data_IF_974772623852
#
_entry.id   IF_974772623852
#
_cell.length_a   1.000
_cell.length_b   1.000
_cell.length_c   1.000
_cell.angle_alpha   90.00
_cell.angle_beta   90.00
_cell.angle_gamma   90.00
#
_symmetry.space_group_name_H-M   'P 1'
#
loop_
_entity.id
_entity.type
_entity.pdbx_description
1 polymer ?
#
# COMPACT_ATOMS: atom_id res chain seq x y z
N UNK A 1 -40.21 -20.67 55.18
CA UNK A 1 -39.02 -20.48 54.11
C UNK A 1 -38.81 -20.76 52.24
N UNK A 2 -39.56 -21.57 51.66
CA UNK A 2 -39.58 -21.65 50.95
C UNK A 2 -39.89 -21.57 49.23
N UNK A 3 -40.97 -20.69 50.15
CA UNK A 3 -42.19 -19.35 48.88
C UNK A 3 -41.15 -18.50 48.52
N UNK A 4 -40.17 -17.85 49.01
CA UNK A 4 -39.27 -16.86 48.48
C UNK A 4 -38.37 -17.00 47.50
N UNK A 5 -37.82 -18.41 47.43
CA UNK A 5 -36.97 -18.87 46.63
C UNK A 5 -37.59 -18.83 45.75
N UNK A 6 -38.70 -19.81 45.85
CA UNK A 6 -38.75 -20.30 44.44
C UNK A 6 -38.94 -18.85 43.69
N UNK A 7 -40.07 -17.84 44.42
CA UNK A 7 -40.51 -16.33 43.61
C UNK A 7 -39.25 -15.55 43.11
N UNK A 8 -37.79 -15.90 43.54
CA UNK A 8 -36.58 -14.99 43.41
C UNK A 8 -36.21 -16.07 42.01
N UNK A 9 -36.29 -17.34 42.15
CA UNK A 9 -35.66 -18.41 41.09
C UNK A 9 -36.52 -18.00 39.55
N UNK A 10 -37.93 -17.63 39.82
CA UNK A 10 -38.76 -17.58 38.54
C UNK A 10 -38.63 -15.80 37.96
N UNK A 11 -38.14 -15.23 38.96
CA UNK A 11 -38.01 -13.29 38.82
C UNK A 11 -36.70 -13.68 37.60
N UNK A 12 -35.65 -14.45 38.55
CA UNK A 12 -34.25 -14.95 37.76
C UNK A 12 -34.78 -15.47 36.47
N UNK A 13 -34.68 -16.35 36.38
CA UNK A 13 -35.34 -17.11 34.95
C UNK A 13 -35.96 -16.46 34.59
N UNK A 14 -36.95 -15.13 34.23
CA UNK A 14 -37.75 -14.32 33.44
C UNK A 14 -36.99 -13.31 32.80
N UNK A 15 -35.82 -12.74 34.10
CA UNK A 15 -34.97 -12.03 33.73
C UNK A 15 -33.86 -12.71 32.78
N UNK A 16 -33.72 -13.25 32.80
CA UNK A 16 -32.84 -14.21 31.68
C UNK A 16 -33.58 -14.71 30.48
N UNK A 17 -34.86 -14.93 30.65
CA UNK A 17 -35.31 -15.63 28.81
C UNK A 17 -36.18 -13.97 28.67
N UNK A 18 -36.04 -13.05 28.86
CA UNK A 18 -36.28 -11.89 28.44
C UNK A 18 -35.22 -11.07 27.60
N UNK A 19 -34.11 -11.48 28.48
CA UNK A 19 -32.72 -10.90 27.71
C UNK A 19 -32.12 -11.83 26.44
N UNK A 20 -32.89 -13.23 26.09
CA UNK A 20 -32.38 -14.16 25.31
C UNK A 20 -33.89 -14.21 24.02
N UNK A 21 -33.91 -13.06 23.98
CA UNK A 21 -34.81 -12.70 22.64
C UNK A 21 -33.86 -12.71 21.35
N UNK A 22 -34.11 -13.97 20.76
CA UNK A 22 -33.25 -14.00 19.11
C UNK A 22 -34.26 -13.90 17.94
N UNK A 23 -34.32 -13.68 17.06
CA UNK A 23 -34.92 -13.66 15.85
C UNK A 23 -33.82 -14.47 14.60
N UNK A 24 -34.24 -15.14 13.78
CA UNK A 24 -34.09 -16.03 12.61
C UNK A 24 -34.36 -14.95 11.65
N UNK A 25 -33.65 -14.33 10.53
CA UNK A 25 -33.75 -13.56 9.33
C UNK A 25 -33.15 -14.44 8.28
N UNK A 26 -33.89 -14.74 7.27
CA UNK A 26 -33.09 -14.90 5.74
C UNK A 26 -32.46 -14.08 5.09
N UNK A 27 -31.31 -14.18 4.91
CA UNK A 27 -30.31 -13.11 3.99
C UNK A 27 -30.70 -13.45 2.73
N UNK A 28 -30.98 -12.16 2.05
CA UNK A 28 -31.58 -12.32 0.89
C UNK A 28 -30.19 -12.00 -0.48
N UNK A 29 -28.90 -11.82 0.47
CA UNK A 29 -27.62 -12.49 -0.55
C UNK A 29 -27.24 -13.81 -0.64
N UNK A 30 -27.34 -13.98 0.61
CA UNK A 30 -26.75 -15.83 0.94
C UNK A 30 -27.46 -16.69 1.04
N UNK A 31 -28.58 -16.05 0.98
CA UNK A 31 -30.07 -17.57 1.40
C UNK A 31 -29.88 -18.13 2.78
N UNK A 32 -28.69 -17.62 3.48
CA UNK A 32 -28.62 -18.61 4.85
C UNK A 32 -29.69 -17.67 5.87
N UNK A 33 -29.86 -18.35 7.08
CA UNK A 33 -30.21 -18.25 8.41
C UNK A 33 -29.48 -17.14 9.21
N UNK A 34 -29.42 -16.25 9.32
CA UNK A 34 -28.79 -15.40 10.20
C UNK A 34 -29.77 -15.06 11.43
N UNK A 35 -28.73 -15.34 12.74
CA UNK A 35 -29.45 -15.33 14.10
C UNK A 35 -29.26 -13.45 14.30
N UNK A 36 -30.17 -13.23 15.40
CA UNK A 36 -29.53 -11.88 15.71
C UNK A 36 -30.14 -11.99 17.06
N UNK A 37 -29.81 -11.18 17.68
CA UNK A 37 -30.48 -11.04 19.08
C UNK A 37 -30.80 -9.52 19.25
N UNK A 38 -31.89 -9.38 20.70
CA UNK A 38 -32.58 -8.19 20.74
C UNK A 38 -31.17 -7.14 21.39
N UNK A 39 -31.31 -5.74 21.30
CA UNK A 39 -30.47 -4.49 21.59
C UNK A 39 -30.84 -3.28 21.79
N UNK A 40 -30.58 -2.96 22.72
CA UNK A 40 -31.11 -1.54 23.54
C UNK A 40 -29.89 -0.61 23.17
N UNK A 41 -28.90 -0.72 23.07
CA UNK A 41 -27.81 -0.05 22.75
C UNK A 41 -26.37 -0.35 21.72
N UNK A 42 -26.33 0.60 21.31
CA UNK A 42 -25.20 0.62 20.21
C UNK A 42 -23.34 0.31 20.27
N UNK A 43 -22.71 -0.34 19.58
CA UNK A 43 -21.07 -0.96 19.92
C UNK A 43 -20.66 0.07 21.31
N UNK A 44 -21.19 1.30 20.56
CA UNK A 44 -20.33 2.60 21.82
C UNK A 44 -21.37 2.63 22.70
N UNK A 45 -21.91 2.09 22.92
CA UNK A 45 -22.70 2.53 24.41
C UNK A 45 -24.21 3.15 24.58
N UNK A 46 -24.34 3.99 23.32
CA UNK A 46 -25.61 5.15 23.21
C UNK A 46 -26.73 4.65 22.65
N UNK A 47 -27.77 4.08 22.90
CA UNK A 47 -29.48 4.18 22.61
C UNK A 47 -29.54 4.08 21.24
N UNK A 48 -29.69 2.50 21.00
CA UNK A 48 -30.90 2.09 19.80
C UNK A 48 -31.82 3.44 19.09
N UNK A 49 -31.50 3.95 17.50
CA UNK A 49 -32.57 4.68 17.00
C UNK A 49 -32.53 4.04 15.53
N UNK A 50 -33.45 4.40 14.96
CA UNK A 50 -32.91 4.57 13.80
C UNK A 50 -32.04 4.60 13.32
N UNK A 51 -31.18 5.45 12.91
CA UNK A 51 -30.00 6.25 12.17
C UNK A 51 -28.63 4.96 12.40
N UNK A 52 -29.16 4.01 13.49
CA UNK A 52 -27.81 3.27 13.26
C UNK A 52 -28.43 2.25 12.16
N UNK A 53 -29.57 1.80 12.23
CA UNK A 53 -30.09 0.56 11.81
C UNK A 53 -29.34 0.75 10.11
N UNK A 54 -28.54 -0.13 10.20
CA UNK A 54 -27.74 -0.12 8.04
C UNK A 54 -28.87 -1.86 7.80
N UNK A 55 -29.73 -2.46 8.18
CA UNK A 55 -30.22 -3.45 7.19
C UNK A 55 -29.42 -4.65 7.47
N UNK A 56 -28.66 -4.85 7.70
CA UNK A 56 -27.22 -6.09 7.81
C UNK A 56 -26.53 -6.34 9.40
N UNK A 57 -26.20 -5.64 9.68
CA UNK A 57 -25.79 -5.72 11.60
C UNK A 57 -26.42 -5.42 12.09
N UNK A 58 -27.66 -4.33 11.90
CA UNK A 58 -28.68 -3.77 12.90
C UNK A 58 -29.57 -3.62 11.81
N UNK A 59 -30.90 -4.67 12.18
CA UNK A 59 -31.94 -4.36 11.65
C UNK A 59 -33.35 -4.11 12.64
N UNK A 60 -34.05 -3.32 12.58
CA UNK A 60 -35.98 -2.97 12.84
C UNK A 60 -36.60 -4.22 12.52
N UNK A 61 -37.04 -4.50 13.79
CA UNK A 61 -38.58 -6.20 13.82
C UNK A 61 -39.42 -5.73 14.29
N UNK A 62 -40.73 -5.30 13.53
CA UNK A 62 -41.94 -5.12 15.05
C UNK A 62 -41.39 -4.19 16.07
N UNK A 63 -40.97 -3.28 16.05
CA UNK A 63 -40.19 -1.79 16.48
C UNK A 63 -39.14 -2.39 17.59
N UNK A 64 -38.25 -3.30 17.64
CA UNK A 64 -38.01 -3.71 18.42
C UNK A 64 -36.25 -3.48 17.26
N UNK A 65 -34.96 -3.08 17.92
CA UNK A 65 -33.45 -3.41 17.20
C UNK A 65 -32.94 -4.68 17.40
N UNK A 66 -32.28 -5.42 16.76
CA UNK A 66 -31.40 -6.27 16.61
C UNK A 66 -30.28 -6.19 16.00
N UNK A 67 -29.20 -6.92 16.48
CA UNK A 67 -27.71 -7.13 15.96
C UNK A 67 -27.65 -8.40 15.66
N UNK A 68 -26.83 -8.57 14.60
CA UNK A 68 -26.31 -9.57 13.86
C UNK A 68 -25.56 -10.61 15.33
N UNK A 69 -25.46 -11.58 15.11
CA UNK A 69 -25.33 -12.78 15.87
C UNK A 69 -23.63 -12.67 14.89
N UNK A 70 -22.59 -12.11 15.78
CA UNK A 70 -21.20 -12.74 14.93
C UNK A 70 -19.96 -12.05 16.40
N UNK A 71 -19.05 -13.04 16.18
CA UNK A 71 -18.05 -13.21 16.80
C UNK A 71 -17.22 -11.81 17.09
N UNK A 72 -16.17 -12.01 16.10
CA UNK A 72 -15.37 -10.78 15.74
C UNK A 72 -15.43 -10.02 14.23
N UNK A 73 -15.48 -10.57 13.08
CA UNK A 73 -14.96 -10.44 11.81
C UNK A 73 -16.12 -10.30 10.92
N UNK A 74 -16.39 -9.09 10.19
CA UNK A 74 -16.92 -8.56 9.17
C UNK A 74 -16.77 -9.36 8.14
N UNK A 75 -17.54 -9.35 7.61
CA UNK A 75 -18.04 -10.02 6.46
C UNK A 75 -18.30 -9.46 5.16
N UNK A 76 -17.81 -9.20 3.85
CA UNK A 76 -18.60 -8.15 2.88
C UNK A 76 -19.48 -9.05 2.46
N UNK A 77 -19.67 -10.38 2.33
CA UNK A 77 -20.80 -11.17 1.83
C UNK A 77 -21.98 -10.44 2.22
N UNK A 78 -21.98 -10.09 3.64
CA UNK A 78 -23.29 -9.90 4.56
C UNK A 78 -23.74 -8.70 3.89
N UNK A 79 -22.83 -7.92 2.89
CA UNK A 79 -23.28 -6.54 2.65
C UNK A 79 -23.90 -6.43 0.75
N UNK A 80 -23.31 -7.52 0.66
CA UNK A 80 -24.18 -8.29 -0.96
C UNK A 80 -22.85 -8.08 -1.60
N UNK A 81 -21.84 -8.33 -1.13
CA UNK A 81 -20.49 -8.56 -2.57
C UNK A 81 -21.25 -10.23 -3.08
N UNK A 82 -20.48 -10.25 -4.23
CA UNK A 82 -20.77 -12.02 -4.78
C UNK A 82 -19.62 -12.35 -5.80
N UNK A 83 -18.54 -13.34 -5.72
CA UNK A 83 -17.77 -13.53 -6.26
C UNK A 83 -18.37 -14.24 -7.44
N UNK A 84 -18.71 -13.13 -8.71
CA UNK A 84 -19.38 -13.88 -9.63
C UNK A 84 -19.21 -13.17 -11.00
N UNK A 85 -17.82 -12.34 -11.54
CA UNK A 85 -17.59 -11.46 -12.45
C UNK A 85 -18.45 -10.85 -13.48
N UNK A 86 -19.43 -10.69 -12.32
CA UNK A 86 -20.70 -10.24 -13.51
C UNK A 86 -21.44 -9.07 -13.02
N UNK A 87 -21.31 -9.02 -11.64
CA UNK A 87 -22.24 -7.99 -10.62
C UNK A 87 -21.65 -7.01 -10.66
N UNK A 88 -21.51 -5.77 -10.47
CA UNK A 88 -20.70 -5.34 -10.18
C UNK A 88 -20.58 -5.02 -8.26
N UNK A 89 -19.72 -5.12 -7.81
CA UNK A 89 -19.56 -5.17 -6.00
C UNK A 89 -19.34 -4.13 -5.80
N UNK A 90 -19.01 -3.13 -6.47
CA UNK A 90 -18.23 -1.82 -5.31
C UNK A 90 -19.18 -1.17 -4.64
N UNK A 91 -20.68 -1.32 -4.66
CA UNK A 91 -21.13 -0.93 -3.44
C UNK A 91 -21.26 -1.68 -2.21
N UNK A 92 -21.63 -2.82 -2.51
CA UNK A 92 -22.20 -3.57 -1.75
C UNK A 92 -20.21 -3.76 -0.54
N UNK A 93 -18.81 -3.38 -1.58
CA UNK A 93 -17.97 -3.84 -0.79
C UNK A 93 -17.47 -1.88 -0.25
N UNK A 94 -18.03 -1.35 -0.70
CA UNK A 94 -18.05 0.23 -0.14
C UNK A 94 -19.03 0.15 1.11
N UNK A 95 -20.17 -0.63 1.27
CA UNK A 95 -20.97 -0.64 2.44
C UNK A 95 -20.38 -0.81 3.63
N UNK A 96 -19.65 -2.52 3.30
CA UNK A 96 -18.93 -3.14 3.91
C UNK A 96 -17.76 -2.22 4.86
N UNK A 97 -16.60 -1.60 3.58
CA UNK A 97 -15.95 -1.16 4.47
C UNK A 97 -16.21 0.16 5.18
N UNK A 98 -17.15 0.80 5.07
CA UNK A 98 -17.39 2.08 5.35
C UNK A 98 -17.96 1.58 7.22
N UNK A 99 -18.36 0.37 7.19
CA UNK A 99 -19.22 0.09 8.20
C UNK A 99 -17.86 -0.66 9.39
N UNK A 100 -16.93 -1.26 8.69
CA UNK A 100 -15.94 -1.98 9.26
C UNK A 100 -14.97 -1.18 9.93
N UNK A 101 -14.27 0.21 8.98
CA UNK A 101 -13.72 1.49 9.69
C UNK A 101 -14.81 2.09 10.66
N UNK A 102 -15.76 2.24 10.78
CA UNK A 102 -16.66 3.41 11.54
C UNK A 102 -16.69 2.54 13.11
N UNK A 103 -16.65 1.32 12.90
CA UNK A 103 -16.82 0.81 14.06
C UNK A 103 -15.42 -0.34 14.51
N UNK A 104 -14.26 0.44 13.67
CA UNK A 104 -13.22 -0.61 13.96
C UNK A 104 -13.16 -1.66 14.04
N UNK A 105 -13.61 -2.74 13.17
CA UNK A 105 -13.59 -3.77 13.30
C UNK A 105 -13.04 -4.56 12.14
N UNK A 106 -12.52 -5.70 12.24
CA UNK A 106 -12.16 -6.38 10.68
C UNK A 106 -12.90 -6.61 9.84
N UNK A 107 -12.45 -6.51 8.45
CA UNK A 107 -13.42 -6.73 7.10
C UNK A 107 -12.77 -7.97 6.29
N UNK A 108 -13.48 -9.34 6.54
CA UNK A 108 -12.60 -9.96 5.95
C UNK A 108 -13.76 -9.97 3.93
N UNK A 109 -13.06 -9.90 3.04
CA UNK A 109 -13.70 -9.91 1.71
C UNK A 109 -13.07 -11.42 1.13
N UNK A 110 -14.46 -12.62 1.22
CA UNK A 110 -13.87 -13.97 1.08
C UNK A 110 -13.00 -14.17 -0.27
N UNK A 111 -11.79 -14.98 -0.41
CA UNK A 111 -11.39 -15.43 -2.11
C UNK A 111 -12.77 -15.71 -2.79
N UNK A 112 -12.62 -14.67 -3.81
CA UNK A 112 -12.70 -15.10 -5.08
C UNK A 112 -12.77 -13.94 -5.96
N UNK A 113 -13.82 -14.07 -7.36
CA UNK A 113 -13.63 -12.80 -8.25
C UNK A 113 -14.47 -12.02 -8.06
N UNK A 114 -14.80 -10.65 -7.81
CA UNK A 114 -15.77 -9.69 -7.79
C UNK A 114 -15.16 -8.47 -9.06
N UNK A 115 -16.41 -8.49 -9.84
CA UNK A 115 -16.34 -7.21 -10.83
C UNK A 115 -16.41 -5.88 -9.82
N UNK A 116 -15.18 -5.00 -10.00
CA UNK A 116 -15.49 -3.17 -9.47
C UNK A 116 -15.55 -2.73 -10.84
N UNK A 117 -16.55 -1.59 -11.26
CA UNK A 117 -17.06 -0.64 -12.54
C UNK A 117 -16.52 0.74 -11.75
N UNK A 118 -16.18 1.02 -10.32
CA UNK A 118 -16.57 2.42 -9.94
C UNK A 118 -15.12 2.04 -8.65
N UNK A 119 -14.87 3.60 -8.17
CA UNK A 119 -13.54 3.41 -7.13
C UNK A 119 -14.41 3.21 -6.07
N UNK A 120 -13.42 2.47 -4.82
CA UNK A 120 -14.14 2.37 -3.47
C UNK A 120 -13.08 3.43 -2.73
N UNK A 121 -13.91 3.88 -1.48
CA UNK A 121 -13.31 4.97 -1.45
C UNK A 121 -13.09 4.23 0.41
N UNK A 122 -11.56 4.83 0.61
CA UNK A 122 -11.64 4.23 2.01
C UNK A 122 -11.45 5.09 2.96
N UNK A 123 -12.67 5.21 4.31
CA UNK A 123 -12.67 6.04 4.91
C UNK A 123 -11.01 6.37 5.88
N UNK A 124 -11.18 7.68 6.32
CA UNK A 124 -10.12 7.80 7.72
C UNK A 124 -10.31 6.96 8.77
N UNK A 125 -9.46 6.46 9.31
CA UNK A 125 -9.47 6.18 10.71
C UNK A 125 -8.21 6.49 11.79
N UNK A 126 -8.50 7.52 12.18
CA UNK A 126 -8.06 7.99 12.94
C UNK A 126 -8.81 7.84 14.46
N UNK A 127 -8.05 7.03 15.17
CA UNK A 127 -8.35 6.37 16.80
C UNK A 127 -7.32 6.86 17.33
N UNK A 128 -7.80 7.51 18.41
CA UNK A 128 -6.44 7.78 19.75
C UNK A 128 -5.65 6.55 20.37
N UNK A 129 -6.47 5.50 20.74
CA UNK A 129 -6.02 4.37 20.74
C UNK A 129 -4.98 3.07 19.97
N UNK A 130 -5.27 4.16 18.78
CA UNK A 130 -4.15 3.09 18.02
C UNK A 130 -4.67 1.41 18.07
N UNK A 131 -6.43 1.74 17.42
CA UNK A 131 -6.45 0.45 17.64
C UNK A 131 -6.59 0.73 15.55
N UNK A 132 -6.17 -0.78 15.32
CA UNK A 132 -6.31 -1.35 14.18
C UNK A 132 -7.04 -1.81 13.24
N UNK A 133 -7.21 -1.29 11.88
CA UNK A 133 -8.78 -1.94 11.24
C UNK A 133 -8.24 -2.71 10.09
N UNK A 134 -8.22 -3.79 9.77
CA UNK A 134 -7.30 -4.88 8.93
C UNK A 134 -9.01 -5.32 7.66
N UNK A 135 -8.49 -4.67 6.71
CA UNK A 135 -9.34 -5.04 5.35
C UNK A 135 -8.43 -6.01 4.62
N UNK A 136 -9.03 -7.15 5.02
CA UNK A 136 -8.67 -8.83 4.07
C UNK A 136 -9.18 -8.99 2.94
N UNK A 137 -8.85 -9.36 2.11
CA UNK A 137 -9.27 -9.85 1.32
C UNK A 137 -8.98 -11.17 1.13
N UNK A 138 -8.50 -12.13 1.44
CA UNK A 138 -8.68 -13.24 1.38
C UNK A 138 -7.90 -13.89 0.44
N UNK A 139 -7.08 -13.50 -0.82
CA UNK A 139 -6.50 -13.76 -2.07
C UNK A 139 -7.48 -13.32 -2.87
N UNK A 140 -9.13 -12.42 -3.02
CA UNK A 140 -9.34 -12.47 -3.53
C UNK A 140 -8.94 -11.73 -4.82
N UNK A 141 -9.54 -11.69 -6.24
CA UNK A 141 -9.32 -11.22 -7.64
C UNK A 141 -10.41 -10.13 -7.86
N UNK A 142 -9.84 -8.60 -7.72
CA UNK A 142 -10.85 -7.49 -8.38
C UNK A 142 -10.07 -7.42 -9.66
N UNK A 143 -11.68 -8.12 -10.67
CA UNK A 143 -11.73 -7.91 -11.62
C UNK A 143 -12.04 -5.96 -12.57
N UNK A 144 -11.36 -5.34 -13.22
CA UNK A 144 -11.42 -4.25 -13.72
C UNK A 144 -11.80 -4.19 -15.22
N UNK A 145 -12.90 -3.53 -15.99
CA UNK A 145 -13.33 -3.86 -17.16
C UNK A 145 -12.41 -2.35 -17.78
N UNK A 146 -13.38 -1.00 -16.91
CA UNK A 146 -12.83 0.55 -17.24
C UNK A 146 -11.77 0.59 -16.21
N UNK A 147 -11.15 1.54 -17.19
CA UNK A 147 -9.65 2.83 -16.70
C UNK A 147 -10.63 3.12 -15.53
N UNK A 148 -10.18 3.00 -14.17
CA UNK A 148 -10.93 3.38 -13.25
C UNK A 148 -9.49 3.54 -12.18
N UNK A 149 -9.52 3.67 -10.51
CA UNK A 149 -9.02 3.65 -9.94
C UNK A 149 -9.50 2.57 -8.61
N UNK A 150 -9.25 1.68 -7.98
CA UNK A 150 -10.15 0.58 -7.70
C UNK A 150 -10.38 1.15 -5.95
N UNK A 151 -9.01 1.65 -4.94
CA UNK A 151 -9.19 1.86 -4.02
C UNK A 151 -8.82 3.50 -4.00
N UNK A 152 -9.39 4.82 -3.03
CA UNK A 152 -9.21 6.15 -2.94
C UNK A 152 -9.26 6.12 -1.14
N UNK A 153 -8.38 7.13 -0.76
CA UNK A 153 -8.70 7.82 0.55
C UNK A 153 -9.61 8.76 0.40
N UNK A 154 -10.38 8.70 1.02
CA UNK A 154 -11.62 10.03 1.27
C UNK A 154 -11.30 11.32 1.18
N UNK A 155 -9.67 11.55 1.94
CA UNK A 155 -9.32 12.78 1.74
C UNK A 155 -8.32 12.85 1.06
N UNK A 156 -8.38 12.17 -0.43
CA UNK A 156 -7.34 12.32 -1.53
C UNK A 156 -7.27 13.43 -2.45
N UNK A 157 -6.54 14.35 -2.32
CA UNK A 157 -6.40 15.68 -2.94
C UNK A 157 -6.79 16.61 -2.01
N UNK A 158 -6.74 16.41 -0.87
CA UNK A 158 -6.82 17.90 -0.25
C UNK A 158 -5.45 18.11 0.64
N UNK A 159 -5.73 19.23 1.32
CA UNK A 159 -4.47 19.56 1.90
C UNK A 159 -4.27 18.62 2.77
N UNK A 160 -2.65 18.56 3.18
CA UNK A 160 -2.87 17.59 4.32
C UNK A 160 -2.82 17.72 5.69
N UNK A 161 -4.48 16.62 6.05
CA UNK A 161 -4.86 16.69 6.78
C UNK A 161 -4.33 16.33 8.22
N UNK A 162 -4.46 16.99 9.56
CA UNK A 162 -4.46 16.66 11.14
C UNK A 162 -4.71 15.55 11.72
N UNK A 163 -5.62 14.92 11.01
CA UNK A 163 -6.56 13.87 11.11
C UNK A 163 -6.22 12.79 9.96
N UNK A 164 -4.77 12.31 10.64
CA UNK A 164 -4.48 11.26 9.63
C UNK A 164 -5.13 10.24 9.89
N UNK A 165 -5.19 8.71 9.07
CA UNK A 165 -5.47 7.16 9.24
C UNK A 165 -4.31 7.16 10.13
N UNK A 166 -4.58 6.19 11.17
CA UNK A 166 -3.73 5.44 11.77
C UNK A 166 -4.55 3.60 11.62
N UNK A 167 -3.30 2.64 11.72
CA UNK A 167 -3.83 1.20 12.15
C UNK A 167 -4.26 0.94 10.83
N UNK A 168 -4.54 1.48 9.72
CA UNK A 168 -5.46 1.18 8.35
C UNK A 168 -4.39 -0.20 7.87
N UNK A 169 -4.53 -1.22 7.96
CA UNK A 169 -4.10 -2.84 6.90
C UNK A 169 -5.11 -2.90 6.14
N UNK A 170 -4.30 -2.78 4.76
CA UNK A 170 -5.34 -3.15 3.83
C UNK A 170 -4.19 -4.07 2.91
N UNK A 171 -4.94 -5.08 2.29
CA UNK A 171 -3.73 -5.94 2.04
C UNK A 171 -4.71 -7.40 0.89
N UNK A 172 -3.67 -8.54 0.42
CA UNK A 172 -4.35 -10.04 0.15
C UNK A 172 -5.48 -9.85 -1.27
N UNK A 173 -5.06 -9.17 -2.39
CA UNK A 173 -5.61 -9.05 -3.58
C UNK A 173 -5.06 -9.36 -4.18
N UNK A 174 -5.36 -9.58 -5.54
CA UNK A 174 -5.35 -9.23 -6.92
C UNK A 174 -6.47 -8.37 -7.64
N UNK A 175 -5.33 -7.22 -8.51
CA UNK A 175 -5.96 -6.55 -9.27
C UNK A 175 -6.00 -7.10 -10.37
N UNK A 176 -6.72 -7.65 -11.43
CA UNK A 176 -6.93 -7.81 -12.94
C UNK A 176 -7.74 -7.00 -13.75
N UNK A 177 -7.14 -6.10 -14.81
CA UNK A 177 -7.49 -5.70 -16.07
C UNK A 177 -7.68 -6.01 -16.90
N UNK A 178 -9.15 -6.26 -17.15
CA UNK A 178 -9.36 -6.77 -19.20
C UNK A 178 -9.12 -5.80 -20.21
N UNK A 179 -9.28 -4.57 -19.49
CA UNK A 179 -8.76 -3.60 -20.60
C UNK A 179 -7.79 -3.27 -21.10
N UNK A 180 -6.52 -3.86 -20.32
CA UNK A 180 -4.81 -3.23 -20.42
C UNK A 180 -4.49 -1.89 -20.42
N UNK A 181 -5.57 -1.11 -20.99
CA UNK A 181 -4.99 0.29 -21.29
C UNK A 181 -5.52 1.07 -19.79
N UNK A 182 -5.17 1.08 -18.77
CA UNK A 182 -5.44 1.62 -17.58
C UNK A 182 -4.07 3.14 -17.41
N UNK A 183 -5.06 4.31 -17.03
CA UNK A 183 -4.03 5.46 -17.28
C UNK A 183 -4.24 5.84 -15.71
N UNK A 184 -5.36 5.68 -15.00
CA UNK A 184 -5.07 5.75 -13.29
C UNK A 184 -4.68 4.79 -12.67
N UNK A 185 -3.97 5.23 -11.48
CA UNK A 185 -3.62 4.47 -10.48
C UNK A 185 -4.60 3.45 -10.04
N UNK A 186 -4.66 2.20 -9.75
CA UNK A 186 -5.75 1.05 -9.24
C UNK A 186 -6.05 1.91 -7.62
N UNK A 187 -4.73 2.33 -6.92
CA UNK A 187 -4.68 2.26 -6.03
C UNK A 187 -3.76 4.15 -5.18
N UNK A 188 -4.55 4.88 -4.60
CA UNK A 188 -4.90 6.16 -4.61
C UNK A 188 -4.37 6.52 -3.14
N UNK A 189 -3.68 6.21 -1.99
CA UNK A 189 -3.45 6.39 -0.81
C UNK A 189 -2.41 8.25 -0.01
N UNK A 190 -3.55 8.57 0.69
CA UNK A 190 -3.15 9.40 1.03
C UNK A 190 -3.53 9.63 2.73
N UNK A 191 -2.22 10.24 3.66
CA UNK A 191 -1.74 10.75 5.04
C UNK A 191 -2.23 9.00 5.69
N UNK A 192 -1.15 8.24 5.20
CA UNK A 192 -1.49 6.86 5.95
C UNK A 192 -0.39 7.13 6.84
N UNK A 193 -0.47 6.93 8.83
CA UNK A 193 0.34 7.14 9.30
C UNK A 193 1.01 5.80 10.46
N UNK A 194 1.08 6.38 11.65
CA UNK A 194 1.61 4.73 12.80
C UNK A 194 0.41 3.53 12.53
N UNK A 195 1.21 2.25 12.40
CA UNK A 195 0.53 0.99 11.95
C UNK A 195 -0.36 1.12 10.76
N UNK A 196 0.17 2.02 10.12
CA UNK A 196 -1.08 1.45 8.27
C UNK A 196 -0.10 1.07 7.72
N UNK A 197 -0.86 -0.32 7.32
CA UNK A 197 -0.10 -1.31 5.99
C UNK A 197 -0.49 -1.58 5.00
N UNK A 198 0.07 -1.57 3.93
CA UNK A 198 -0.50 -1.83 2.98
C UNK A 198 0.91 -3.51 2.23
N UNK A 199 -0.40 -4.87 2.14
CA UNK A 199 0.85 -5.62 1.91
C UNK A 199 -0.19 -6.96 0.97
N UNK A 200 0.67 -7.73 0.33
CA UNK A 200 0.24 -8.85 -0.44
C UNK A 200 -0.46 -8.48 -1.78
N UNK A 201 -0.61 -7.43 -2.65
CA UNK A 201 -0.85 -7.08 -3.61
C UNK A 201 -0.41 -7.05 -4.66
N UNK A 202 -0.89 -8.16 -5.27
CA UNK A 202 -0.91 -8.02 -7.23
C UNK A 202 -1.75 -7.60 -7.64
N UNK A 203 -0.65 -7.12 -9.41
CA UNK A 203 -1.71 -6.60 -10.37
C UNK A 203 -0.88 -6.75 -11.99
N UNK A 204 -1.45 -7.33 -12.35
CA UNK A 204 -2.25 -7.57 -13.85
C UNK A 204 -2.22 -6.55 -14.98
N UNK A 205 -2.08 -6.16 -16.01
CA UNK A 205 -2.23 -5.58 -17.12
C UNK A 205 -2.78 -4.30 -16.55
N UNK A 206 -2.36 -3.90 -15.27
CA UNK A 206 -2.49 -2.22 -14.87
C UNK A 206 -1.06 -1.49 -15.09
N UNK A 207 -1.28 -0.37 -15.11
CA UNK A 207 -0.07 0.15 -15.63
C UNK A 207 0.49 1.16 -14.55
N UNK A 208 -0.02 1.56 -13.80
CA UNK A 208 -0.28 1.78 -12.81
C UNK A 208 -0.87 2.13 -11.49
N UNK A 209 -0.19 1.28 -10.39
CA UNK A 209 -0.17 0.92 -9.65
C UNK A 209 -0.46 1.52 -8.32
N UNK A 210 0.50 2.29 -8.21
CA UNK A 210 0.10 2.62 -6.44
C UNK A 210 0.42 4.32 -6.65
N UNK A 211 -0.03 5.20 -6.32
CA UNK A 211 -0.32 6.48 -5.99
C UNK A 211 -0.12 6.88 -4.41
N UNK A 212 1.12 7.13 -3.76
CA UNK A 212 0.80 7.62 -2.48
C UNK A 212 1.16 8.81 -2.23
N UNK A 213 0.70 9.49 -1.35
CA UNK A 213 0.72 10.74 -1.54
C UNK A 213 1.17 11.57 0.49
N UNK A 214 1.94 12.19 0.55
CA UNK A 214 1.80 12.59 2.47
C UNK A 214 1.92 11.46 3.05
N UNK A 215 2.64 10.55 3.61
CA UNK A 215 2.09 9.13 4.29
C UNK A 215 3.61 9.11 5.32
N UNK A 216 3.43 8.55 6.64
CA UNK A 216 4.55 8.62 7.33
C UNK A 216 4.54 7.50 8.30
N UNK A 217 5.18 6.46 8.20
CA UNK A 217 5.57 5.63 9.29
C UNK A 217 4.86 4.85 8.45
N UNK A 218 4.37 4.50 7.20
CA UNK A 218 4.02 3.54 6.64
C UNK A 218 4.69 2.41 5.84
N UNK A 219 4.51 0.83 6.17
CA UNK A 219 4.43 0.27 5.48
C UNK A 219 4.19 -0.60 4.31
N UNK A 220 4.83 -0.18 3.26
CA UNK A 220 4.44 -1.31 1.93
C UNK A 220 5.42 -2.67 1.99
N UNK A 221 4.35 -3.83 2.10
CA UNK A 221 5.02 -5.03 1.57
C UNK A 221 4.49 -6.32 0.74
N UNK A 222 5.73 -6.82 -0.19
CA UNK A 222 4.86 -7.37 -1.27
C UNK A 222 3.95 -7.10 -1.68
N UNK A 223 4.32 -6.10 -2.64
CA UNK A 223 3.44 -5.61 -3.63
C UNK A 223 3.91 -5.57 -5.07
N UNK A 224 3.41 -6.59 -5.57
CA UNK A 224 4.09 -6.84 -7.00
C UNK A 224 3.14 -6.15 -8.30
N UNK A 225 3.70 -5.99 -9.47
CA UNK A 225 2.70 -5.67 -10.74
C UNK A 225 3.61 -6.09 -11.73
N UNK A 226 2.62 -6.54 -12.75
CA UNK A 226 3.41 -6.98 -13.94
C UNK A 226 2.36 -6.63 -15.12
N UNK A 227 2.78 -6.48 -16.05
CA UNK A 227 2.45 -4.98 -17.35
C UNK A 227 2.91 -6.05 -18.62
N UNK A 228 1.58 -6.25 -19.69
CA UNK A 228 2.60 -6.59 -20.86
C UNK A 228 2.77 -5.40 -21.75
N UNK A 229 3.95 -4.93 -21.82
CA UNK A 229 4.68 -3.98 -22.16
C UNK A 229 5.32 -3.11 -21.63
N UNK A 230 6.27 -1.67 -22.14
CA UNK A 230 6.62 -0.93 -21.16
C UNK A 230 6.12 0.54 -20.96
N UNK A 231 5.22 0.80 -19.65
CA UNK A 231 4.65 1.93 -19.88
C UNK A 231 4.08 2.27 -18.28
N UNK A 232 4.48 3.63 -18.50
CA UNK A 232 3.54 3.99 -17.14
C UNK A 232 4.46 4.03 -16.17
N UNK A 233 3.85 5.12 -15.04
CA UNK A 233 4.38 5.08 -13.52
C UNK A 233 3.77 3.90 -12.70
N UNK A 234 4.50 3.55 -12.35
CA UNK A 234 4.20 1.79 -11.72
C UNK A 234 4.09 2.77 -9.98
N UNK A 235 4.91 2.67 -9.59
CA UNK A 235 4.85 3.69 -8.14
C UNK A 235 5.68 5.11 -8.19
N UNK A 236 4.19 5.78 -7.97
CA UNK A 236 4.34 7.42 -7.54
C UNK A 236 4.24 8.12 -6.08
N UNK A 237 5.20 8.20 -5.90
CA UNK A 237 5.07 8.91 -4.19
C UNK A 237 5.37 10.14 -4.58
N UNK A 238 4.24 10.94 -3.97
CA UNK A 238 4.26 12.64 -3.83
C UNK A 238 4.05 13.08 -2.79
N UNK A 239 4.83 14.53 -2.62
CA UNK A 239 5.17 15.14 -1.33
C UNK A 239 5.64 14.57 -0.55
N UNK A 240 5.40 14.46 0.95
CA UNK A 240 6.39 14.21 1.82
C UNK A 240 6.25 12.91 2.35
N UNK A 241 7.36 12.07 2.57
CA UNK A 241 7.50 10.72 2.95
C UNK A 241 8.85 10.62 3.80
N UNK A 242 8.28 10.66 5.36
CA UNK A 242 9.07 10.02 6.06
C UNK A 242 9.14 8.89 6.95
N UNK A 243 9.96 8.39 7.16
CA UNK A 243 9.55 6.78 7.92
C UNK A 243 9.17 5.89 7.83
N UNK A 244 8.78 5.42 6.19
CA UNK A 244 8.21 4.81 6.00
C UNK A 244 9.04 3.31 5.31
N UNK A 245 8.58 2.63 5.26
CA UNK A 245 9.36 1.24 4.67
C UNK A 245 8.85 0.88 3.72
N UNK A 246 9.64 0.45 2.62
CA UNK A 246 9.57 -0.33 1.21
C UNK A 246 9.61 -1.87 1.10
N UNK A 247 9.50 -2.70 1.00
CA UNK A 247 9.85 -3.91 1.30
C UNK A 247 9.22 -4.98 0.73
N UNK A 248 10.21 -5.70 -0.69
CA UNK A 248 9.12 -6.40 -1.16
C UNK A 248 8.51 -5.76 -2.23
N UNK A 249 8.75 -4.89 -2.99
CA UNK A 249 8.20 -3.98 -3.74
C UNK A 249 8.48 -4.59 -5.62
N UNK A 250 8.06 -4.79 -6.20
CA UNK A 250 8.26 -5.36 -7.50
C UNK A 250 7.75 -4.49 -8.71
N UNK A 251 8.64 -3.80 -9.27
CA UNK A 251 7.64 -3.02 -10.63
C UNK A 251 8.93 -3.62 -11.79
N UNK A 252 7.76 -4.00 -12.74
CA UNK A 252 8.05 -4.74 -14.08
C UNK A 252 7.67 -3.52 -14.88
N UNK A 253 8.41 -3.55 -15.98
CA UNK A 253 7.66 -3.41 -17.72
C UNK A 253 7.02 -1.85 -17.87
N UNK A 254 7.72 -1.22 -16.72
CA UNK A 254 7.11 0.54 -16.68
C UNK A 254 8.25 1.42 -17.51
N UNK A 255 7.47 2.86 -17.52
CA UNK A 255 8.53 3.82 -17.94
C UNK A 255 9.27 4.12 -16.87
N UNK A 256 8.82 4.75 -16.12
CA UNK A 256 9.28 4.48 -14.26
C UNK A 256 8.89 3.53 -13.51
N UNK A 257 9.74 2.65 -12.53
CA UNK A 257 9.43 1.78 -12.03
C UNK A 257 8.60 2.63 -10.64
N UNK A 258 9.94 3.74 -9.49
CA UNK A 258 9.69 4.05 -8.39
C UNK A 258 10.16 5.64 -9.01
N UNK A 259 8.84 6.35 -8.20
CA UNK A 259 8.75 7.91 -8.69
C UNK A 259 8.42 8.77 -7.49
N UNK A 260 9.28 9.79 -6.85
CA UNK A 260 9.55 10.45 -5.74
C UNK A 260 9.40 11.87 -6.61
N UNK A 261 8.24 12.60 -6.35
CA UNK A 261 8.00 13.56 -6.75
C UNK A 261 7.27 14.78 -5.78
N UNK A 262 7.99 15.66 -5.83
CA UNK A 262 8.01 17.21 -5.20
C UNK A 262 7.55 16.52 -3.61
N UNK A 263 7.70 17.77 -2.78
CA UNK A 263 7.95 17.72 -1.01
C UNK A 263 9.39 16.89 -0.76
N UNK A 264 9.80 16.46 0.20
CA UNK A 264 10.71 15.95 0.88
C UNK A 264 10.80 14.30 1.29
N UNK A 265 11.47 13.33 1.10
CA UNK A 265 11.95 12.08 1.57
C UNK A 265 12.52 11.62 2.31
N UNK A 266 12.56 11.41 3.65
CA UNK A 266 13.34 11.43 4.81
C UNK A 266 13.43 9.90 5.53
N UNK A 267 14.28 9.73 6.01
CA UNK A 267 14.73 8.43 6.65
C UNK A 267 13.38 7.06 5.87
N UNK A 268 13.87 7.18 4.97
CA UNK A 268 13.27 5.63 4.15
C UNK A 268 14.08 4.60 3.76
N UNK A 269 13.21 3.39 4.23
CA UNK A 269 14.29 2.18 4.50
C UNK A 269 13.37 1.14 2.82
N UNK A 270 14.38 0.89 2.02
CA UNK A 270 13.89 0.30 0.94
C UNK A 270 14.84 -0.78 0.47
N UNK A 271 14.12 -2.42 0.76
CA UNK A 271 14.94 -3.42 0.94
C UNK A 271 14.36 -4.45 0.15
N UNK A 272 14.77 -5.34 -0.51
CA UNK A 272 14.27 -6.63 -1.18
C UNK A 272 13.78 -5.98 -2.47
N UNK A 273 13.62 -4.75 -3.00
CA UNK A 273 13.08 -4.35 -4.19
C UNK A 273 13.39 -4.51 -5.38
N UNK A 274 12.10 -5.21 -6.65
CA UNK A 274 12.94 -5.38 -7.46
C UNK A 274 12.45 -4.26 -8.56
N UNK A 275 13.48 -4.15 -9.69
CA UNK A 275 13.23 -3.24 -10.95
C UNK A 275 13.61 -3.75 -12.22
N UNK A 276 12.63 -4.30 -12.97
CA UNK A 276 12.61 -5.08 -14.21
C UNK A 276 12.12 -4.57 -14.99
N UNK A 277 12.80 -4.20 -16.67
CA UNK A 277 12.35 -3.79 -17.97
C UNK A 277 11.92 -2.45 -18.20
N UNK A 278 12.35 -1.13 -17.28
CA UNK A 278 11.90 -0.01 -17.28
C UNK A 278 12.99 0.87 -17.75
N UNK A 279 12.15 2.28 -18.24
CA UNK A 279 13.14 2.86 -19.17
C UNK A 279 14.11 3.58 -17.26
N UNK A 280 13.38 4.20 -16.56
CA UNK A 280 13.92 4.36 -15.16
C UNK A 280 13.36 3.68 -14.21
N UNK A 281 14.83 3.17 -13.04
CA UNK A 281 14.50 2.28 -12.05
C UNK A 281 13.93 3.41 -11.24
N UNK A 282 14.54 3.80 -10.53
CA UNK A 282 14.16 4.47 -9.09
C UNK A 282 14.33 6.47 -9.90
N UNK A 283 13.27 7.10 -9.46
CA UNK A 283 13.21 8.79 -9.91
C UNK A 283 13.46 9.54 -8.46
N UNK A 284 14.10 10.06 -7.79
CA UNK A 284 13.87 11.39 -7.07
C UNK A 284 14.30 12.50 -7.57
N UNK A 285 12.84 13.18 -7.38
CA UNK A 285 12.70 14.90 -7.84
C UNK A 285 12.94 15.57 -6.53
N UNK A 286 12.39 14.91 -5.41
CA UNK A 286 12.20 15.44 -4.79
C UNK A 286 13.50 15.42 -3.59
N UNK A 287 13.62 16.30 -2.51
CA UNK A 287 14.59 16.09 -1.47
C UNK A 287 14.71 15.35 -0.73
N UNK A 288 15.91 14.33 -0.62
CA UNK A 288 16.28 12.92 -0.43
C UNK A 288 17.00 13.10 1.16
N UNK A 289 16.92 12.74 2.28
CA UNK A 289 17.33 13.23 3.60
C UNK A 289 17.23 10.93 4.27
N UNK A 290 18.82 10.69 4.14
CA UNK A 290 18.86 9.40 5.22
C UNK A 290 17.51 8.15 4.21
N UNK A 291 18.04 8.09 3.10
CA UNK A 291 17.43 7.16 2.28
C UNK A 291 18.72 5.90 2.57
N UNK A 292 17.74 4.76 2.63
CA UNK A 292 18.62 3.40 2.45
C UNK A 292 18.13 2.31 1.77
N UNK A 293 18.36 2.14 0.40
CA UNK A 293 18.59 1.39 -0.70
C UNK A 293 19.10 -0.18 -0.80
N UNK A 294 18.28 -0.98 -0.31
CA UNK A 294 19.71 -2.57 0.33
C UNK A 294 19.03 -3.63 -0.63
N UNK A 295 19.70 -4.87 -0.80
CA UNK A 295 19.39 -6.34 -0.63
C UNK A 295 18.42 -6.39 -2.16
N UNK A 296 18.25 -5.16 -3.22
CA UNK A 296 17.43 -5.50 -4.29
C UNK A 296 18.05 -5.13 -5.40
N UNK A 297 16.98 -6.10 -6.51
CA UNK A 297 17.57 -6.42 -7.83
C UNK A 297 17.32 -5.19 -8.40
N UNK A 298 17.97 -5.22 -9.73
CA UNK A 298 17.77 -4.75 -10.77
C UNK A 298 18.56 -5.14 -12.13
N UNK A 299 17.44 -5.19 -13.35
CA UNK A 299 17.94 -6.00 -14.15
C UNK A 299 17.14 -5.17 -15.73
N UNK A 300 17.62 -4.97 -16.86
CA UNK A 300 16.54 -4.35 -18.03
C UNK A 300 16.38 -2.97 -17.92
N UNK A 301 17.15 -1.96 -17.32
CA UNK A 301 16.95 -0.65 -17.26
C UNK A 301 17.72 0.36 -18.24
N UNK A 302 17.37 1.27 -18.70
CA UNK A 302 17.90 2.16 -19.11
C UNK A 302 18.77 3.27 -18.28
N UNK A 303 18.32 3.73 -17.08
CA UNK A 303 19.07 4.51 -15.93
C UNK A 303 18.54 3.94 -14.92
N UNK A 304 19.35 3.09 -13.50
CA UNK A 304 18.64 2.88 -12.46
C UNK A 304 18.32 3.18 -11.06
N UNK A 305 18.85 4.53 -11.21
CA UNK A 305 18.86 5.86 -10.31
C UNK A 305 18.92 6.93 -10.82
N UNK A 306 17.95 7.69 -10.74
CA UNK A 306 18.37 9.76 -10.87
C UNK A 306 17.61 10.26 -9.67
N UNK A 307 18.94 10.75 -9.49
CA UNK A 307 18.75 12.12 -8.88
C UNK A 307 18.64 13.20 -9.07
N UNK A 308 17.60 13.79 -9.36
CA UNK A 308 17.11 15.18 -9.70
C UNK A 308 17.55 16.47 -8.27
N UNK A 309 17.29 16.27 -7.45
CA UNK A 309 17.51 17.22 -6.46
C UNK A 309 18.09 16.99 -5.37
N UNK A 310 18.11 17.83 -4.41
CA UNK A 310 19.65 17.93 -3.21
C UNK A 310 19.10 16.24 -2.35
N UNK A 311 20.53 15.96 -2.52
CA UNK A 311 20.62 14.40 -1.75
C UNK A 311 21.09 14.76 -0.06
N UNK A 312 20.72 14.91 0.60
CA UNK A 312 21.46 14.77 1.97
C UNK A 312 22.18 14.04 2.81
N UNK A 313 21.53 13.02 2.04
CA UNK A 313 22.52 11.34 2.54
C UNK A 313 21.37 10.37 1.84
N UNK A 314 22.07 9.43 1.02
CA UNK A 314 21.82 8.23 0.43
C UNK A 314 22.81 7.35 0.83
N UNK A 315 22.25 5.92 1.30
CA UNK A 315 22.92 4.47 1.32
C UNK A 315 22.47 3.22 0.24
N UNK A 316 23.37 3.00 -0.34
CA UNK A 316 23.09 2.15 -1.47
C UNK A 316 23.96 0.48 -1.32
N UNK A 317 23.26 -0.23 -0.64
CA UNK A 317 24.49 -1.46 -0.36
C UNK A 317 23.25 -2.85 -0.47
N UNK A 318 24.43 -3.86 -1.10
CA UNK A 318 23.88 -5.28 -0.93
C UNK A 318 23.02 -5.38 -2.14
N UNK A 319 23.02 -4.78 -3.35
CA UNK A 319 21.95 -4.63 -4.35
C UNK A 319 23.26 -5.53 -5.57
N UNK A 320 22.42 -6.20 -6.45
CA UNK A 320 22.47 -7.01 -7.14
C UNK A 320 21.84 -6.28 -8.47
N UNK A 321 22.96 -5.91 -9.43
CA UNK A 321 22.25 -5.02 -10.46
C UNK A 321 23.37 -6.01 -12.32
N UNK A 322 22.18 -6.35 -12.33
CA UNK A 322 22.78 -6.81 -14.42
C UNK A 322 22.61 -5.76 -15.16
N UNK A 323 23.11 -5.20 -15.86
CA UNK A 323 23.18 -4.24 -17.08
C UNK A 323 22.75 -5.45 -18.25
N UNK A 324 22.55 -6.53 -18.47
CA UNK A 324 22.76 -7.53 -19.65
C UNK A 324 23.52 -7.11 -20.84
N UNK A 325 24.64 -6.58 -20.71
CA UNK A 325 25.77 -6.27 -21.56
C UNK A 325 25.13 -4.97 -22.81
N UNK A 326 23.85 -4.40 -22.35
CA UNK A 326 23.51 -2.96 -22.69
C UNK A 326 24.28 -1.68 -22.50
N UNK A 327 25.56 -1.34 -23.42
CA UNK A 327 26.04 -0.24 -23.66
C UNK A 327 25.22 1.06 -23.05
N UNK A 328 24.15 1.30 -23.43
CA UNK A 328 23.24 2.57 -23.47
C UNK A 328 22.46 2.84 -21.88
N UNK A 329 22.82 1.95 -20.71
CA UNK A 329 22.67 1.18 -19.48
C UNK A 329 23.00 1.99 -18.29
N UNK A 330 22.64 2.96 -17.42
CA UNK A 330 23.31 3.67 -16.67
C UNK A 330 22.80 2.97 -14.83
N UNK A 331 24.14 2.76 -14.28
CA UNK A 331 23.14 2.84 -12.76
C UNK A 331 22.61 4.46 -12.88
N UNK A 332 23.75 4.87 -12.20
CA UNK A 332 23.43 6.48 -11.97
C UNK A 332 22.95 7.97 -12.73
N UNK A 333 21.95 8.82 -12.93
CA UNK A 333 21.89 9.86 -13.00
C UNK A 333 21.53 10.39 -11.86
N UNK A 334 22.53 11.69 -11.87
CA UNK A 334 22.34 13.00 -10.95
C UNK A 334 21.97 14.38 -11.31
N UNK A 335 22.12 15.35 -10.45
CA UNK A 335 21.80 16.78 -10.83
C UNK A 335 23.55 16.89 -9.79
N UNK A 336 24.13 17.83 -9.64
CA UNK A 336 25.74 17.93 -9.13
C UNK A 336 25.31 19.06 -8.58
N UNK A 337 25.21 18.73 -7.17
CA UNK A 337 24.88 20.06 -5.93
C UNK A 337 25.55 19.86 -4.71
N UNK A 338 26.28 20.98 -4.53
CA UNK A 338 27.37 20.81 -3.23
C UNK A 338 27.09 19.63 -1.85
N UNK A 339 25.29 19.92 -1.68
CA UNK A 339 24.92 18.68 -0.66
C UNK A 339 24.62 17.50 -1.05
N UNK A 340 25.00 16.91 -2.31
CA UNK A 340 24.95 15.00 -2.26
C UNK A 340 26.19 14.76 -1.40
N UNK A 341 25.73 13.45 -0.78
CA UNK A 341 26.36 12.78 0.16
C UNK A 341 25.89 11.26 0.08
N UNK A 342 26.34 10.81 -1.35
CA UNK A 342 25.32 9.64 -1.87
C UNK A 342 26.44 8.38 -1.87
N UNK A 343 26.56 7.61 -1.07
CA UNK A 343 27.27 6.06 -0.66
C UNK A 343 27.08 4.72 -1.23
N UNK A 344 27.72 4.14 -2.09
CA UNK A 344 27.42 2.93 -2.79
C UNK A 344 28.57 2.11 -2.11
N UNK A 345 28.10 1.27 -1.36
CA UNK A 345 28.76 0.12 -0.39
C UNK A 345 29.86 -0.89 -1.37
N UNK A 346 30.69 -1.42 -0.96
CA UNK A 346 31.49 -2.59 -1.65
C UNK A 346 30.57 -3.40 -1.69
N UNK A 347 29.30 -4.08 -1.43
CA UNK A 347 28.56 -4.94 -1.62
C UNK A 347 27.84 -5.14 -2.12
N UNK A 348 27.44 -3.58 -3.27
CA UNK A 348 26.93 -4.21 -4.71
C UNK A 348 27.72 -4.91 -5.45
N UNK A 349 26.57 -5.24 -5.86
CA UNK A 349 27.18 -6.24 -7.09
C UNK A 349 26.84 -6.02 -8.76
N UNK A 350 27.73 -5.65 -9.59
CA UNK A 350 27.70 -5.30 -11.19
C UNK A 350 27.73 -6.45 -12.10
N UNK A 351 26.88 -6.75 -13.15
CA UNK A 351 27.72 -7.65 -13.87
C UNK A 351 26.90 -7.31 -15.17
N UNK A 352 27.65 -7.50 -16.27
CA UNK A 352 27.06 -7.26 -18.11
C UNK A 352 27.28 -6.45 -18.05
N UNK A 353 28.44 -5.32 -17.83
CA UNK A 353 28.77 -4.02 -17.50
C UNK A 353 30.24 -3.77 -17.99
N UNK A 354 30.50 -2.29 -18.57
CA UNK A 354 31.81 -1.76 -18.26
C UNK A 354 31.70 -0.18 -17.16
N UNK A 355 32.73 -0.04 -16.31
CA UNK A 355 32.99 0.98 -15.42
C UNK A 355 31.97 2.28 -16.14
N UNK A 356 32.31 2.42 -17.68
CA UNK A 356 31.16 3.96 -18.08
C UNK A 356 29.78 3.79 -17.97
N UNK A 357 29.19 2.91 -17.73
CA UNK A 357 27.99 2.30 -17.49
C UNK A 357 27.41 3.15 -15.91
N UNK A 358 28.14 3.03 -15.35
CA UNK A 358 28.09 3.65 -13.34
C UNK A 358 27.23 4.82 -13.12
N UNK A 359 27.63 5.75 -14.30
CA UNK A 359 27.29 7.09 -14.17
C UNK A 359 27.57 7.84 -15.64
N UNK A 360 25.91 8.26 -15.72
CA UNK A 360 25.74 8.51 -16.87
C UNK A 360 26.19 10.43 -17.25
N UNK A 361 25.95 11.11 -16.28
CA UNK A 361 26.99 12.66 -16.37
C UNK A 361 27.69 12.64 -16.00
N UNK A 362 28.98 13.55 -15.97
CA UNK A 362 29.88 13.69 -15.96
C UNK A 362 29.87 15.58 -15.57
N UNK A 363 30.62 15.63 -13.76
CA UNK A 363 30.11 16.94 -13.46
C UNK A 363 31.62 17.49 -12.57
N UNK A 364 32.23 18.06 -12.50
CA UNK A 364 33.87 18.57 -12.74
C UNK A 364 33.73 19.56 -11.34
N UNK A 365 32.71 20.18 -11.17
CA UNK A 365 32.52 21.68 -10.17
C UNK A 365 32.61 21.53 -8.77
N UNK A 366 31.68 20.70 -8.12
CA UNK A 366 31.54 20.18 -6.49
C UNK A 366 32.47 19.11 -6.73
N UNK A 367 33.43 19.05 -5.25
CA UNK A 367 34.05 17.68 -4.83
C UNK A 367 33.13 16.81 -3.70
N UNK A 368 33.57 15.18 -4.17
CA UNK A 368 32.99 14.08 -3.08
C UNK A 368 32.11 14.46 -2.41
N UNK A 369 31.00 14.24 -3.34
CA UNK A 369 29.49 14.64 -2.90
C UNK A 369 29.10 12.81 -3.33
N UNK A 370 29.64 12.17 -3.96
CA UNK A 370 29.20 10.48 -4.21
C UNK A 370 30.33 9.94 -4.30
N UNK A 371 30.41 8.68 -3.24
CA UNK A 371 31.56 7.54 -2.89
C UNK A 371 30.88 6.74 -3.34
N UNK A 372 32.01 5.97 -4.33
CA UNK A 372 31.88 4.35 -4.73
C UNK A 372 32.78 3.71 -4.04
N UNK A 373 32.71 2.59 -3.48
CA UNK A 373 33.37 1.67 -2.55
C UNK A 373 33.25 0.20 -3.08
N UNK A 374 34.77 -0.45 -3.67
CA UNK A 374 34.48 -1.44 -4.32
C UNK A 374 35.68 -2.36 -3.58
N UNK A 375 35.35 -4.19 -3.04
CA UNK A 375 36.28 -4.81 -2.86
C UNK A 375 37.59 -4.89 -3.43
N UNK A 376 37.53 -4.70 -5.16
CA UNK A 376 38.48 -5.34 -5.40
C UNK A 376 38.38 -4.44 -6.96
N UNK A 377 39.33 -3.87 -6.87
CA UNK A 377 39.58 -3.15 -8.38
C UNK A 377 41.30 -2.49 -9.23
N UNK A 378 41.42 -3.02 -9.92
CA UNK A 378 42.37 -2.78 -10.60
C UNK A 378 42.96 -0.99 -10.48
N UNK A 379 44.35 -0.93 -10.64
CA UNK A 379 44.07 0.75 -10.36
C UNK A 379 43.87 1.28 -11.89
N UNK A 380 44.40 0.58 -13.03
CA UNK A 380 43.94 1.30 -14.45
C UNK A 380 42.58 1.20 -14.52
N UNK A 381 41.59 0.96 -13.81
CA UNK A 381 40.21 0.58 -13.57
C UNK A 381 40.08 1.98 -13.06
N UNK A 382 40.54 2.40 -11.93
CA UNK A 382 40.20 3.66 -10.88
C UNK A 382 40.41 4.56 -11.89
N UNK A 383 41.73 4.43 -12.71
CA UNK A 383 42.33 6.10 -13.15
C UNK A 383 41.11 6.31 -14.32
N UNK A 384 40.63 4.89 -15.09
CA UNK A 384 39.89 5.23 -16.44
C UNK A 384 38.96 5.99 -15.69
N UNK A 385 37.95 5.31 -14.31
CA UNK A 385 36.96 5.84 -13.84
C UNK A 385 36.89 7.30 -13.44
N UNK A 386 38.27 7.87 -12.70
CA UNK A 386 38.34 9.32 -12.34
C UNK A 386 38.05 9.72 -13.26
N UNK A 387 39.04 9.73 -14.76
CA UNK A 387 39.02 10.65 -16.02
C UNK A 387 37.58 10.60 -16.24
N UNK A 388 36.26 9.71 -16.01
CA UNK A 388 35.44 9.83 -17.08
C UNK A 388 34.16 10.61 -16.00
N UNK A 389 34.01 10.20 -14.92
CA UNK A 389 33.22 11.07 -13.60
C UNK A 389 33.28 11.91 -12.68
N UNK A 390 34.28 12.40 -13.14
CA UNK A 390 34.81 13.88 -13.10
C UNK A 390 35.00 14.23 -10.76
N UNK A 391 34.70 15.27 -10.61
CA UNK A 391 35.50 15.78 -9.52
C UNK A 391 34.61 15.30 -8.07
N UNK A 392 33.42 14.74 -8.36
CA UNK A 392 32.10 15.18 -7.55
C UNK A 392 31.90 13.53 -7.24
N UNK A 393 32.97 12.56 -8.06
CA UNK A 393 32.78 11.05 -7.73
C UNK A 393 34.05 10.69 -6.82
N UNK A 394 34.03 10.11 -5.24
CA UNK A 394 35.05 9.49 -5.21
C UNK A 394 35.06 7.58 -5.07
N UNK A 395 36.35 6.95 -5.31
CA UNK A 395 36.16 5.84 -5.55
C UNK A 395 37.53 5.33 -4.37
N UNK A 396 36.88 4.67 -3.66
CA UNK A 396 37.27 3.73 -2.40
C UNK A 396 37.38 2.34 -2.77
N UNK A 397 38.70 1.57 -2.49
CA UNK A 397 38.81 0.28 -2.35
C UNK A 397 38.64 -0.30 -1.24
#
# INVERSE_FOLDING_TARGET
>A
MVNKYILFFFLFLSQIAVNAQSIIVLNDFTNENIKYHLVRHWEDGTIMNEGKVDGVIYIKKNNYYYKRNYDTNLYSSWFGTIPNDTLDDADSMQAAINYAIKTSQNLIVPSGRYYIDKTIIIPKHFHYSMKNVKLDFSNATLLIRNDITVFQSDNWDSKVDSRMSNGIILGNFEILSENGDTNSYALKIQDYHQGSKIENISSFNVKNLLHSKNNFYLELYNINSNYNGRAGKRFLFEGYHALNKFTKLTATNSDVCYSFEGGMVAAIDMSNISIEGCAVGINFSSEVYNLHLHSSYFENFETALVFSNYIHSAKVENNYVNFLNNESSYFLQYKGLPANNITFNSGNTYLGTSMKNLVKNKEDIYGDGIVFEFNKLEDKSIQMMQLKMGKNIKINK
#
